data_IF_734496072379
#
_entry.id   IF_734496072379
#
_cell.length_a   1.000
_cell.length_b   1.000
_cell.length_c   1.000
_cell.angle_alpha   90.00
_cell.angle_beta   90.00
_cell.angle_gamma   90.00
#
_symmetry.space_group_name_H-M   'P 1'
#
loop_
_entity.id
_entity.type
_entity.pdbx_description
1 polymer ?
#
# COMPACT_ATOMS: atom_id res chain seq x y z
N UNK A 1 11.91 -1.16 -13.44
CA UNK A 1 10.98 -1.74 -13.58
C UNK A 1 10.69 -1.87 -11.61
N UNK A 2 11.88 -2.55 -11.30
CA UNK A 2 11.36 -2.69 -9.94
C UNK A 2 11.39 -1.27 -9.17
N UNK A 3 11.91 0.30 -9.43
CA UNK A 3 11.84 1.02 -9.45
C UNK A 3 9.97 1.73 -9.42
N UNK A 4 9.51 1.00 -10.28
CA UNK A 4 7.74 1.48 -10.78
C UNK A 4 7.19 0.48 -9.54
N UNK A 5 7.35 -0.68 -9.44
CA UNK A 5 7.01 -0.97 -8.37
C UNK A 5 6.57 -0.88 -6.65
N UNK A 6 8.11 -0.52 -6.78
CA UNK A 6 8.77 0.20 -5.33
C UNK A 6 7.74 1.13 -4.48
N UNK A 7 7.39 2.24 -6.04
CA UNK A 7 6.83 3.82 -5.67
C UNK A 7 5.32 3.07 -5.50
N UNK A 8 4.47 2.19 -6.31
CA UNK A 8 3.29 1.81 -6.06
C UNK A 8 3.16 1.24 -4.78
N UNK A 9 4.42 0.30 -4.44
CA UNK A 9 4.19 -0.32 -2.83
C UNK A 9 4.22 1.30 -1.45
N UNK A 10 5.11 1.99 -1.98
CA UNK A 10 4.55 3.01 -1.61
C UNK A 10 3.83 4.15 -0.98
N UNK A 11 2.91 3.92 -2.81
CA UNK A 11 1.71 4.72 -2.62
C UNK A 11 0.66 4.29 -1.86
N UNK A 12 0.58 2.86 -2.32
CA UNK A 12 -0.83 2.36 -1.15
C UNK A 12 -0.02 2.17 0.08
N UNK A 13 0.95 1.67 0.77
CA UNK A 13 0.86 1.75 1.81
C UNK A 13 1.32 3.51 2.76
N UNK A 14 1.52 4.31 2.41
CA UNK A 14 1.41 5.33 2.71
C UNK A 14 -0.04 6.07 2.63
N UNK A 15 -1.13 5.85 2.07
CA UNK A 15 -2.33 6.04 2.12
C UNK A 15 -3.16 4.64 3.41
N UNK A 16 -2.43 3.75 3.58
CA UNK A 16 -2.81 3.05 4.69
C UNK A 16 -2.22 3.79 6.18
N UNK A 17 -0.90 4.05 6.07
CA UNK A 17 -0.42 4.40 7.37
C UNK A 17 -0.62 5.86 7.18
N UNK A 18 -1.26 6.55 6.71
CA UNK A 18 -2.05 8.09 6.89
C UNK A 18 -3.45 7.66 7.43
N UNK A 19 -3.85 6.90 7.20
CA UNK A 19 -5.44 6.77 7.75
C UNK A 19 -4.94 6.48 9.43
N UNK A 20 -4.14 5.33 9.67
CA UNK A 20 -3.55 5.43 11.13
C UNK A 20 -3.51 6.65 11.74
N UNK A 21 -2.20 7.35 11.40
CA UNK A 21 -1.69 8.90 11.57
C UNK A 21 -3.33 9.41 11.86
N UNK A 22 -4.28 9.74 11.18
CA UNK A 22 -5.22 10.23 11.23
C UNK A 22 -6.89 10.23 11.90
N UNK A 23 -6.92 8.70 12.17
CA UNK A 23 -8.32 8.56 12.62
C UNK A 23 -8.10 7.66 13.37
N UNK A 24 -6.60 7.68 14.57
CA UNK A 24 -6.31 6.97 15.82
C UNK A 24 -6.67 8.05 16.88
N UNK A 25 -7.47 7.25 17.80
CA UNK A 25 -8.22 8.03 18.62
C UNK A 25 -7.32 7.92 20.56
N UNK A 26 -6.36 7.05 20.29
CA UNK A 26 -5.33 6.54 21.15
C UNK A 26 -4.38 7.35 20.82
N UNK A 27 -3.86 8.87 22.02
CA UNK A 27 -2.69 9.73 21.29
C UNK A 27 -1.61 8.21 21.45
N UNK A 28 -1.13 7.82 22.12
CA UNK A 28 0.10 6.94 22.26
C UNK A 28 0.33 6.40 20.90
N UNK A 29 -0.76 5.48 20.66
CA UNK A 29 -0.73 4.81 19.14
C UNK A 29 -0.54 5.78 17.87
N UNK A 30 -1.53 6.96 18.34
CA UNK A 30 -1.44 8.26 17.13
C UNK A 30 0.25 8.19 16.58
N UNK A 31 0.67 8.55 17.94
CA UNK A 31 1.88 9.52 17.93
C UNK A 31 2.67 8.10 17.41
N UNK A 32 3.23 6.89 17.68
CA UNK A 32 3.66 5.69 16.70
C UNK A 32 3.30 5.88 15.54
N UNK A 33 1.79 5.82 14.98
CA UNK A 33 1.77 5.80 13.63
C UNK A 33 2.14 7.39 12.91
N UNK A 34 1.81 7.97 13.33
CA UNK A 34 2.34 8.90 12.84
C UNK A 34 4.25 9.81 12.92
N UNK A 35 4.61 8.83 14.00
CA UNK A 35 6.01 8.98 13.72
C UNK A 35 6.20 7.97 12.69
N UNK A 36 6.24 6.78 12.64
CA UNK A 36 6.32 5.95 11.73
C UNK A 36 6.25 6.35 10.00
N UNK A 37 4.65 7.00 9.67
CA UNK A 37 4.21 7.86 8.76
C UNK A 37 5.53 8.71 8.17
N UNK A 38 5.95 9.32 9.39
CA UNK A 38 7.16 10.32 8.82
C UNK A 38 7.98 9.56 8.36
N UNK A 39 9.12 8.58 9.14
CA UNK A 39 9.97 7.81 8.87
C UNK A 39 10.18 6.92 7.31
N UNK A 40 8.65 6.36 7.41
CA UNK A 40 8.18 5.96 5.95
C UNK A 40 8.59 6.92 5.02
N UNK A 41 7.73 7.82 4.82
CA UNK A 41 7.66 8.77 3.80
C UNK A 41 9.03 9.44 3.84
N UNK A 42 10.25 9.86 4.99
CA UNK A 42 11.26 10.18 4.56
C UNK A 42 12.20 9.34 3.94
N UNK A 43 12.23 7.86 4.33
CA UNK A 43 12.80 7.06 3.63
C UNK A 43 12.86 6.56 2.30
N UNK A 44 11.38 6.76 2.08
CA UNK A 44 11.15 6.29 0.29
C UNK A 44 11.24 7.77 -0.62
N UNK A 45 11.57 8.96 0.42
CA UNK A 45 11.91 10.35 -0.78
C UNK A 45 13.27 9.50 -0.69
N UNK A 46 13.97 9.74 0.05
CA UNK A 46 15.61 9.39 -0.26
C UNK A 46 15.79 8.17 -0.81
N UNK A 47 15.23 7.46 -0.98
CA UNK A 47 15.37 6.21 -2.04
C UNK A 47 15.23 6.69 -3.08
N UNK A 48 14.28 7.50 -3.52
CA UNK A 48 13.91 7.50 -5.14
C UNK A 48 14.77 9.10 -5.30
N UNK A 49 14.91 9.77 -4.77
CA UNK A 49 15.92 10.90 -5.40
C UNK A 49 17.43 10.54 -5.50
N UNK A 50 17.83 9.04 -4.83
CA UNK A 50 19.13 8.89 -5.00
C UNK A 50 18.82 7.91 -6.24
N UNK A 51 17.79 6.95 -6.69
CA UNK A 51 17.66 5.77 -7.53
C UNK A 51 17.44 6.15 -8.58
N UNK A 52 16.84 7.54 -9.06
CA UNK A 52 16.38 8.16 -9.92
C UNK A 52 16.77 9.67 -10.34
N UNK A 53 17.13 9.95 -11.29
CA UNK A 53 18.31 11.13 -11.50
C UNK A 53 17.97 12.32 -12.18
N UNK A 54 16.86 11.66 -12.90
CA UNK A 54 16.17 12.66 -14.12
C UNK A 54 14.60 12.01 -14.07
N UNK A 55 13.36 12.69 -14.61
CA UNK A 55 12.21 11.95 -15.00
C UNK A 55 11.93 12.68 -16.45
N UNK A 56 11.77 11.47 -16.87
CA UNK A 56 11.30 11.66 -18.30
C UNK A 56 10.45 12.72 -18.98
N UNK A 57 10.90 14.33 -19.93
CA UNK A 57 9.86 14.93 -20.04
C UNK A 57 8.17 14.35 -21.16
N UNK A 58 7.43 14.13 -20.05
CA UNK A 58 6.10 13.83 -20.16
C UNK A 58 5.35 14.77 -21.32
N UNK A 59 5.46 16.16 -21.28
CA UNK A 59 4.83 16.84 -21.96
C UNK A 59 4.29 16.90 -23.41
N UNK A 60 5.80 16.02 -24.10
CA UNK A 60 5.31 15.88 -25.40
C UNK A 60 4.69 14.07 -25.39
N UNK A 61 4.28 13.42 -24.23
CA UNK A 61 3.62 12.15 -24.48
C UNK A 61 2.32 12.05 -23.63
N UNK A 62 1.71 12.53 -23.75
CA UNK A 62 0.31 12.20 -22.83
C UNK A 62 -0.51 11.30 -22.52
N UNK A 63 0.42 10.06 -22.19
CA UNK A 63 0.16 9.22 -21.90
C UNK A 63 0.82 8.05 -20.62
N UNK A 64 2.35 8.95 -20.26
CA UNK A 64 3.31 8.94 -19.60
C UNK A 64 3.27 9.96 -17.97
N UNK A 65 2.24 10.14 -18.01
CA UNK A 65 2.43 10.90 -16.74
C UNK A 65 1.96 10.06 -15.52
N UNK A 66 3.15 9.61 -15.17
CA UNK A 66 2.94 8.40 -13.79
C UNK A 66 2.61 9.29 -12.51
N UNK A 67 1.08 8.78 -12.81
CA UNK A 67 0.25 9.51 -11.86
C UNK A 67 -0.12 7.88 -10.91
N UNK A 68 -0.18 7.50 -10.10
CA UNK A 68 -0.76 6.56 -9.22
C UNK A 68 -1.78 7.08 -8.64
N UNK A 69 -1.86 8.33 -8.21
CA UNK A 69 -3.12 9.35 -7.99
C UNK A 69 -2.72 10.43 -7.72
N UNK A 70 -3.70 10.91 -7.75
CA UNK A 70 -3.57 12.90 -7.79
C UNK A 70 -2.26 13.66 -6.83
N UNK A 71 -2.45 12.48 -5.57
CA UNK A 71 -1.47 12.51 -4.82
C UNK A 71 -0.28 11.82 -4.36
N UNK A 72 0.14 11.27 -5.29
CA UNK A 72 1.27 10.26 -5.76
C UNK A 72 1.88 9.97 -7.15
N UNK A 73 2.25 11.27 -7.44
CA UNK A 73 3.53 11.40 -8.07
C UNK A 73 4.73 11.54 -7.92
N UNK A 74 5.79 11.18 -8.95
CA UNK A 74 7.03 11.55 -8.99
C UNK A 74 7.31 13.38 -9.34
N UNK A 75 6.54 13.88 -10.21
CA UNK A 75 6.43 15.42 -10.84
C UNK A 75 6.25 16.20 -9.64
N UNK A 76 5.14 15.83 -8.47
CA UNK A 76 4.94 16.43 -7.32
C UNK A 76 5.74 16.02 -5.99
N UNK A 77 6.95 16.06 -5.53
CA UNK A 77 7.64 15.15 -4.33
C UNK A 77 6.89 16.15 -3.56
N UNK A 78 6.72 17.23 -2.86
CA UNK A 78 6.10 17.74 -1.69
C UNK A 78 4.66 16.58 -1.48
N UNK A 79 4.15 16.90 -2.42
CA UNK A 79 2.64 15.99 -1.85
C UNK A 79 2.88 14.55 -1.91
N UNK A 80 3.53 14.11 -2.57
CA UNK A 80 3.76 12.50 -3.04
C UNK A 80 4.67 11.95 -1.84
N UNK A 81 5.77 12.86 -0.55
CA UNK A 81 6.38 12.17 0.47
C UNK A 81 5.89 13.66 1.57
N UNK A 82 4.43 13.84 2.02
CA UNK A 82 4.35 14.80 2.85
C UNK A 82 4.69 14.33 4.09
N UNK A 83 4.44 14.92 5.42
CA UNK A 83 4.96 14.83 6.80
C UNK A 83 3.54 15.10 7.34
N UNK A 84 3.50 14.30 8.26
CA UNK A 84 3.25 14.81 9.48
C UNK A 84 3.49 16.34 10.53
N UNK A 85 2.79 16.89 10.55
CA UNK A 85 3.41 18.33 11.44
C UNK A 85 2.75 18.27 12.65
N UNK A 86 3.37 17.78 14.06
CA UNK A 86 2.88 18.02 15.21
C UNK A 86 2.17 18.97 16.07
N UNK A 87 2.71 20.22 15.48
CA UNK A 87 2.26 21.57 15.47
C UNK A 87 0.83 21.49 15.13
N UNK A 88 0.15 21.60 13.76
CA UNK A 88 -1.13 21.21 13.48
C UNK A 88 -1.88 19.94 13.64
N UNK A 89 -1.32 18.92 14.27
CA UNK A 89 -1.53 17.81 14.32
C UNK A 89 -1.92 16.77 12.72
N UNK A 90 -1.40 17.74 11.47
CA UNK A 90 -1.84 17.10 10.34
C UNK A 90 -0.61 16.52 9.57
N UNK A 91 -1.32 16.12 8.22
CA UNK A 91 -0.54 15.54 7.31
C UNK A 91 -0.58 16.84 6.37
N UNK A 92 0.69 17.17 5.86
CA UNK A 92 0.85 18.33 5.17
C UNK A 92 2.10 17.98 4.06
N UNK A 93 1.75 18.78 2.93
CA UNK A 93 2.50 18.85 1.62
C UNK A 93 4.06 19.07 2.44
N UNK A 94 5.09 18.44 2.37
CA UNK A 94 6.68 18.89 3.02
C UNK A 94 7.62 19.32 2.02
N UNK A 95 7.16 20.80 1.89
CA UNK A 95 7.84 21.95 0.78
C UNK A 95 9.69 21.61 0.79
N UNK A 96 9.97 21.01 1.65
CA UNK A 96 11.41 20.72 1.55
C UNK A 96 11.51 19.42 0.53
N UNK A 97 10.96 19.12 -0.06
CA UNK A 97 11.48 17.88 -0.54
C UNK A 97 11.03 18.55 -2.64
N UNK A 98 12.61 18.58 -3.20
CA UNK A 98 12.96 18.96 -4.24
C UNK A 98 12.06 18.22 -5.29
N UNK A 99 11.70 18.80 -6.24
CA UNK A 99 11.52 17.92 -7.57
C UNK A 99 12.62 17.31 -8.00
N UNK A 100 11.83 15.99 -8.79
CA UNK A 100 13.26 15.74 -9.71
C UNK A 100 12.83 16.48 -11.02
N UNK A 101 14.60 16.41 -11.15
CA UNK A 101 15.10 17.48 -12.41
C UNK A 101 14.57 16.56 -13.64
N UNK A 102 14.26 17.31 -15.22
CA UNK A 102 13.78 16.49 -16.28
C UNK A 102 15.22 16.07 -16.73
N UNK A 103 15.23 14.91 -17.68
CA UNK A 103 15.96 14.41 -18.22
C UNK A 103 16.49 15.63 -19.37
N UNK A 104 17.64 15.95 -20.01
CA UNK A 104 17.92 16.89 -21.25
C UNK A 104 17.50 15.94 -22.20
N UNK A 105 18.05 14.59 -22.17
CA UNK A 105 17.88 13.52 -23.31
C UNK A 105 16.69 12.47 -23.12
N UNK A 106 15.54 12.17 -23.59
CA UNK A 106 14.56 11.34 -23.69
C UNK A 106 15.09 9.78 -24.10
N UNK A 107 16.50 9.57 -24.33
CA UNK A 107 17.27 8.31 -24.32
C UNK A 107 17.84 8.06 -23.15
N UNK A 108 17.69 8.67 -21.96
CA UNK A 108 18.70 8.34 -20.77
C UNK A 108 18.01 7.02 -20.19
N UNK A 109 19.53 6.30 -20.04
CA UNK A 109 18.67 5.02 -19.36
C UNK A 109 18.67 5.11 -17.40
N UNK A 110 19.13 6.35 -17.54
CA UNK A 110 18.79 6.67 -15.90
C UNK A 110 17.59 7.00 -15.38
N UNK A 111 16.48 6.94 -16.87
CA UNK A 111 15.12 7.37 -16.66
C UNK A 111 14.34 6.21 -15.87
N UNK A 112 13.42 6.45 -14.66
CA UNK A 112 12.35 5.51 -14.59
C UNK A 112 11.12 6.03 -15.75
N UNK A 113 10.68 4.97 -16.14
CA UNK A 113 9.54 4.57 -17.17
C UNK A 113 8.49 3.24 -17.11
N UNK A 114 7.60 3.83 -16.24
CA UNK A 114 7.01 2.89 -15.87
C UNK A 114 5.39 2.62 -16.17
N UNK A 115 5.03 2.29 -17.56
CA UNK A 115 4.33 1.84 -17.94
C UNK A 115 3.39 0.63 -17.19
N UNK A 116 2.34 1.15 -16.73
CA UNK A 116 1.40 0.13 -16.70
C UNK A 116 0.52 -0.09 -17.65
N UNK A 117 0.27 -1.43 -18.50
CA UNK A 117 -0.60 -1.27 -19.15
C UNK A 117 -1.48 -0.55 -18.99
N UNK A 118 -2.26 0.03 -19.86
CA UNK A 118 -3.79 0.78 -20.29
C UNK A 118 -4.28 0.38 -18.96
N UNK A 119 -4.58 1.52 -18.04
CA UNK A 119 -5.34 1.54 -16.99
C UNK A 119 -6.45 1.64 -17.64
N UNK A 120 -7.05 0.92 -16.46
CA UNK A 120 -8.63 1.20 -15.72
C UNK A 120 -8.19 1.62 -14.70
N UNK A 121 -8.84 2.87 -14.29
CA UNK A 121 -8.28 3.24 -12.96
C UNK A 121 -9.05 1.96 -11.58
N UNK A 122 -8.03 1.48 -11.25
CA UNK A 122 -8.61 0.71 -9.97
C UNK A 122 -9.48 1.32 -9.18
N UNK A 123 -10.74 1.53 -9.00
CA UNK A 123 -11.35 2.29 -8.14
C UNK A 123 -11.02 1.45 -6.81
N UNK A 124 -10.54 1.58 -5.43
CA UNK A 124 -10.67 1.30 -4.44
C UNK A 124 -11.49 0.37 -3.95
N UNK A 125 -13.04 0.34 -4.22
CA UNK A 125 -14.04 -0.18 -3.96
C UNK A 125 -14.26 -1.53 -4.81
N UNK A 126 -13.42 -2.08 -5.61
CA UNK A 126 -12.82 -3.20 -6.66
C UNK A 126 -11.85 -4.30 -5.65
N UNK A 127 -11.06 -3.59 -5.11
CA UNK A 127 -10.17 -4.67 -4.19
C UNK A 127 -10.97 -5.27 -2.60
N UNK A 128 -11.78 -4.59 -2.44
CA UNK A 128 -12.99 -5.04 -0.98
C UNK A 128 -13.58 -5.99 -1.55
N UNK A 129 -13.88 -6.24 -2.81
CA UNK A 129 -14.89 -8.00 -3.46
C UNK A 129 -14.82 -8.73 -4.20
N UNK A 130 -13.49 -8.99 -4.65
CA UNK A 130 -12.95 -9.78 -5.63
C UNK A 130 -12.13 -10.49 -5.00
N UNK A 131 -11.63 -11.13 -3.80
CA UNK A 131 -11.34 -12.34 -3.48
C UNK A 131 -11.94 -13.22 -4.29
N UNK A 132 -11.36 -13.70 -5.87
CA UNK A 132 -11.85 -15.09 -6.37
C UNK A 132 -11.34 -16.30 -6.03
N UNK A 133 -11.57 -16.47 -4.42
CA UNK A 133 -11.66 -17.75 -3.77
C UNK A 133 -12.63 -18.79 -3.83
N UNK A 134 -11.97 -19.61 -5.43
CA UNK A 134 -13.12 -20.95 -5.61
C UNK A 134 -13.14 -21.48 -4.23
N UNK A 135 -15.02 -21.45 -3.71
CA UNK A 135 -15.45 -21.96 -2.34
C UNK A 135 -14.88 -23.12 -2.01
N UNK A 136 -15.04 -23.76 -3.50
CA UNK A 136 -14.35 -24.98 -3.59
C UNK A 136 -12.63 -25.77 -2.38
N UNK A 137 -12.00 -24.87 -3.13
CA UNK A 137 -10.90 -25.12 -1.79
C UNK A 137 -10.88 -24.90 -0.63
N UNK A 138 -11.94 -24.34 -0.32
CA UNK A 138 -12.31 -23.87 1.25
C UNK A 138 -13.08 -24.83 2.27
N UNK A 139 -13.67 -25.69 1.16
CA UNK A 139 -14.85 -26.69 1.78
C UNK A 139 -13.92 -27.94 2.30
N UNK A 140 -12.61 -28.39 1.60
CA UNK A 140 -12.00 -29.49 2.56
C UNK A 140 -11.58 -28.92 3.54
N UNK A 141 -11.31 -27.70 4.16
CA UNK A 141 -10.32 -27.29 5.31
C UNK A 141 -11.25 -27.31 6.86
N UNK A 142 -12.58 -27.23 6.48
CA UNK A 142 -13.56 -26.81 7.30
C UNK A 142 -14.26 -28.42 7.48
N UNK A 143 -14.07 -29.14 6.78
CA UNK A 143 -14.76 -30.76 6.80
C UNK A 143 -13.93 -31.40 7.57
N UNK A 144 -12.92 -31.06 7.75
CA UNK A 144 -11.89 -31.82 8.55
C UNK A 144 -11.88 -31.70 10.28
N UNK A 145 -12.41 -30.72 11.15
CA UNK A 145 -12.74 -30.25 12.10
C UNK A 145 -14.22 -30.99 12.85
N UNK A 146 -15.19 -31.20 12.13
CA UNK A 146 -16.52 -31.68 12.33
C UNK A 146 -16.38 -33.22 12.75
N UNK A 147 -15.80 -34.03 11.83
CA UNK A 147 -15.89 -35.34 12.15
C UNK A 147 -15.19 -35.29 13.74
N UNK A 148 -13.97 -35.14 13.74
CA UNK A 148 -13.52 -35.09 15.12
C UNK A 148 -14.28 -35.26 16.64
N UNK A 149 -14.93 -34.00 16.29
CA UNK A 149 -16.01 -33.76 17.54
C UNK A 149 -17.34 -34.63 17.37
N UNK A 150 -17.66 -34.96 16.25
CA UNK A 150 -18.90 -35.89 16.35
C UNK A 150 -18.41 -37.04 16.86
N UNK A 151 -17.06 -37.67 16.78
CA UNK A 151 -16.46 -38.95 17.08
C UNK A 151 -16.29 -39.15 18.55
N UNK A 152 -15.81 -37.71 19.07
CA UNK A 152 -15.26 -37.88 20.41
C UNK A 152 -17.07 -37.64 21.34
N UNK A 153 -17.53 -36.73 20.79
CA UNK A 153 -19.37 -36.93 21.34
C UNK A 153 -19.98 -38.12 21.34
N UNK A 154 -19.89 -39.26 20.37
CA UNK A 154 -20.54 -40.94 20.26
C UNK A 154 -19.58 -41.41 21.59
N UNK A 155 -18.54 -41.27 21.29
CA UNK A 155 -17.56 -42.28 22.26
C UNK A 155 -18.16 -41.50 23.57
N UNK A 156 -18.11 -40.77 24.33
CA UNK A 156 -18.31 -40.08 25.86
C UNK A 156 -19.94 -40.57 25.86
N UNK A 157 -20.50 -39.87 24.68
CA UNK A 157 -22.21 -40.61 25.51
C UNK A 157 -22.44 -42.30 25.27
N UNK A 158 -21.76 -42.63 24.72
CA UNK A 158 -21.48 -44.64 24.86
C UNK A 158 -21.09 -44.93 26.29
N UNK A 159 -20.39 -44.16 26.78
CA UNK A 159 -19.34 -44.48 28.14
C UNK A 159 -20.39 -44.07 29.23
N UNK A 160 -21.07 -42.73 29.15
CA UNK A 160 -21.69 -41.99 29.89
C UNK A 160 -22.98 -43.17 30.10
N UNK A 161 -23.46 -43.99 29.28
CA UNK A 161 -24.74 -44.59 28.73
C UNK A 161 -24.47 -46.28 29.95
N UNK A 162 -23.18 -46.61 29.78
CA UNK A 162 -22.19 -47.84 30.59
C UNK A 162 -22.01 -47.78 31.97
N UNK A 163 -22.69 -46.47 32.13
CA UNK A 163 -22.18 -46.35 34.02
C UNK A 163 -23.65 -46.04 34.66
N UNK A 164 -24.64 -46.37 34.22
CA UNK A 164 -25.57 -46.48 34.54
C UNK A 164 -26.25 -47.63 34.56
#
# INVERSE_FOLDING_TARGET
MKNCFDFMIYCVNRFELQKHCEHEDNVSLKDKYCNNFNEYTKHYYNYFTENIKCLRDTNKDIHYNWKFSDTCTLQNMAKTFPKYDPSSQKIVDDTSRNPINKCEDPGDSRTINCYMLGGVPVRLEELSTTSNVNPLKYGIYVGSSFLGFISLGLYLYKVNKLQY
#
